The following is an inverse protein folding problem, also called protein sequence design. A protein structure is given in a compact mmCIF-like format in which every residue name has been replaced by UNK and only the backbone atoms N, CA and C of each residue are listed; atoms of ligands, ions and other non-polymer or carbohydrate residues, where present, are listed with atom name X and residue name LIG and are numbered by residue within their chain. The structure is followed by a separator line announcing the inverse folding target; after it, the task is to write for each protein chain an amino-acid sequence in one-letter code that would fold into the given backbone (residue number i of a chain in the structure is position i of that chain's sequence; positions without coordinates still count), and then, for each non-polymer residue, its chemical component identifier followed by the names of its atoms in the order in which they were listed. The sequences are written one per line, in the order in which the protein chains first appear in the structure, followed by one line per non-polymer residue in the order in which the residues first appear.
data_IF_283143928991
#
_entry.id   IF_283143928991
#
_cell.length_a   1.000
_cell.length_b   1.000
_cell.length_c   1.000
_cell.angle_alpha   90.00
_cell.angle_beta   90.00
_cell.angle_gamma   90.00
#
_symmetry.space_group_name_H-M   'P 1'
#
loop_
_entity.id
_entity.type
_entity.pdbx_description
1 polymer ?
#
# COMPACT_ATOMS: atom_id res chain seq x y z
N UNK A 1 -19.23 15.35 8.48
CA UNK A 1 -17.65 14.52 8.61
C UNK A 1 -16.53 15.81 8.18
N UNK A 2 -15.24 16.17 9.44
CA UNK A 2 -14.24 16.61 8.95
C UNK A 2 -13.47 15.41 7.96
N UNK A 3 -13.04 16.81 6.31
CA UNK A 3 -12.42 15.89 5.78
C UNK A 3 -11.00 15.90 6.67
N UNK A 4 -10.15 15.01 5.79
CA UNK A 4 -8.86 14.70 6.61
C UNK A 4 -7.43 16.13 6.42
N UNK A 5 -7.91 16.60 5.19
CA UNK A 5 -7.56 18.12 5.03
C UNK A 5 -7.25 18.93 6.04
N UNK A 6 -8.49 18.61 6.65
CA UNK A 6 -8.98 19.62 7.75
C UNK A 6 -8.17 19.66 8.86
N UNK A 7 -7.73 18.66 9.44
CA UNK A 7 -6.70 17.96 10.40
C UNK A 7 -5.36 18.56 10.20
N UNK A 8 -5.07 18.94 9.01
CA UNK A 8 -3.43 19.47 8.75
C UNK A 8 -3.08 20.85 10.46
N UNK A 9 -2.27 20.55 10.65
CA UNK A 9 -2.20 21.68 11.51
C UNK A 9 -1.40 22.77 11.09
N UNK A 10 -1.40 23.77 11.04
CA UNK A 10 -0.83 25.23 10.42
C UNK A 10 0.69 24.97 11.10
N UNK A 11 1.86 25.07 10.35
CA UNK A 11 3.55 24.89 10.71
C UNK A 11 4.18 25.86 10.42
N UNK A 12 4.37 26.59 11.33
CA UNK A 12 5.51 28.10 11.47
C UNK A 12 6.79 27.85 10.71
N UNK A 13 7.37 26.51 11.11
CA UNK A 13 8.96 26.49 10.80
C UNK A 13 8.78 24.92 9.97
N UNK A 14 9.80 24.36 9.57
CA UNK A 14 10.25 23.09 8.99
C UNK A 14 10.26 22.14 9.71
N UNK A 15 10.59 22.08 11.16
CA UNK A 15 10.79 21.54 12.24
C UNK A 15 9.08 21.13 12.50
N UNK A 16 8.25 22.17 12.64
CA UNK A 16 6.75 21.64 12.63
C UNK A 16 6.07 20.70 11.79
N UNK A 17 6.43 20.94 10.70
CA UNK A 17 6.32 19.93 9.42
C UNK A 17 6.44 18.69 9.79
N UNK A 18 8.26 18.54 10.12
CA UNK A 18 8.94 17.06 9.90
C UNK A 18 8.09 16.65 11.21
N UNK A 19 7.93 16.97 12.34
CA UNK A 19 7.10 16.78 13.95
C UNK A 19 5.85 16.24 13.06
N UNK A 20 4.96 16.72 12.54
CA UNK A 20 3.59 16.38 12.06
C UNK A 20 3.92 14.93 11.09
N UNK A 21 4.38 14.60 10.02
CA UNK A 21 4.80 14.02 9.13
C UNK A 21 5.10 12.67 10.14
N UNK A 22 6.39 12.84 10.13
CA UNK A 22 6.63 11.91 11.92
C UNK A 22 5.77 10.75 12.02
N UNK A 23 4.94 11.61 12.98
CA UNK A 23 3.92 11.49 13.61
C UNK A 23 2.19 11.09 13.19
N UNK A 24 2.40 10.95 11.73
CA UNK A 24 1.62 10.47 10.49
C UNK A 24 2.43 9.02 10.62
N UNK A 25 3.34 9.34 10.18
CA UNK A 25 4.35 8.01 9.42
C UNK A 25 4.37 6.63 10.58
N UNK A 26 4.76 6.91 11.90
CA UNK A 26 4.30 6.17 12.77
C UNK A 26 2.89 5.62 12.96
N UNK A 27 2.04 6.07 12.49
CA UNK A 27 0.63 5.63 12.10
C UNK A 27 0.65 4.71 10.81
N UNK A 28 1.16 5.30 9.86
CA UNK A 28 1.20 4.92 8.26
C UNK A 28 2.09 3.54 8.34
N UNK A 29 2.90 3.39 8.62
CA UNK A 29 3.72 2.56 8.98
C UNK A 29 3.00 0.82 9.41
N UNK A 30 2.44 0.42 10.26
CA UNK A 30 1.82 0.00 11.05
C UNK A 30 1.00 -0.32 10.14
N UNK A 31 0.27 0.39 9.39
CA UNK A 31 -1.17 -0.01 8.63
C UNK A 31 -0.76 -0.40 7.19
N UNK A 32 0.59 0.33 6.91
CA UNK A 32 0.92 -0.42 5.48
C UNK A 32 1.81 -1.94 5.61
N UNK A 33 2.36 -2.02 6.69
CA UNK A 33 2.65 -3.49 6.89
C UNK A 33 1.59 -4.20 6.98
N UNK A 34 0.17 -4.22 7.80
CA UNK A 34 -0.81 -4.62 7.94
C UNK A 34 -0.92 -5.33 6.59
N UNK A 35 -1.57 -3.83 5.74
CA UNK A 35 -1.97 -4.19 4.32
C UNK A 35 -0.82 -5.16 3.57
N UNK A 36 0.47 -5.12 3.45
CA UNK A 36 0.90 -5.57 2.59
C UNK A 36 1.22 -7.37 3.40
N UNK A 37 1.26 -7.35 4.33
CA UNK A 37 1.05 -8.70 5.59
C UNK A 37 -0.15 -9.53 4.72
N UNK A 38 -1.34 -9.21 3.96
CA UNK A 38 -2.15 -9.50 3.46
C UNK A 38 -2.04 -10.57 2.22
N UNK A 39 -0.61 -9.78 1.35
CA UNK A 39 -0.08 -10.11 0.23
C UNK A 39 0.55 -12.03 0.37
N UNK A 40 0.65 -11.70 1.12
CA UNK A 40 1.42 -13.40 1.76
C UNK A 40 0.26 -14.60 1.54
N UNK A 41 -1.17 -13.79 2.16
CA UNK A 41 -2.22 -14.55 2.00
C UNK A 41 -2.94 -14.78 0.64
N UNK A 42 -2.75 -13.76 -0.31
CA UNK A 42 -3.18 -13.74 -1.76
C UNK A 42 -1.68 -15.06 -1.98
N UNK A 43 -0.54 -14.87 -1.80
CA UNK A 43 0.46 -15.18 -2.63
C UNK A 43 -0.29 -17.12 -2.20
N UNK A 44 -0.24 -17.61 -0.90
CA UNK A 44 -1.11 -18.56 -0.73
C UNK A 44 -1.99 -19.25 -1.15
N UNK A 45 -3.28 -18.25 -1.65
CA UNK A 45 -4.37 -18.79 -2.26
C UNK A 45 -4.41 -18.84 -3.74
N UNK A 46 -3.22 -17.91 -4.35
CA UNK A 46 -2.96 -17.98 -5.78
C UNK A 46 -2.70 -19.40 -6.10
N UNK A 47 -3.11 -19.82 -7.62
CA UNK A 47 -2.77 -21.14 -7.30
C UNK A 47 -1.63 -21.09 -8.67
N UNK A 48 -1.66 -19.84 -9.85
CA UNK A 48 -0.90 -19.60 -10.79
C UNK A 48 0.42 -18.33 -10.49
N UNK A 49 1.40 -18.63 -10.85
CA UNK A 49 1.84 -16.80 -11.09
C UNK A 49 1.72 -16.00 -12.01
N UNK A 50 0.96 -16.10 -12.99
CA UNK A 50 0.19 -15.10 -13.71
C UNK A 50 -1.16 -14.44 -13.00
N UNK A 51 -1.63 -14.90 -11.81
CA UNK A 51 -2.27 -14.07 -10.87
C UNK A 51 -1.72 -13.11 -10.43
N UNK A 52 -0.59 -13.33 -10.02
CA UNK A 52 0.18 -12.09 -8.89
C UNK A 52 -0.05 -10.98 -9.42
N UNK A 53 -0.08 -10.69 -10.67
CA UNK A 53 -0.46 -8.94 -11.54
C UNK A 53 -2.17 -9.42 -12.02
N UNK A 54 -2.68 -8.61 -11.36
CA UNK A 54 -3.91 -8.53 -12.13
C UNK A 54 -4.41 -6.85 -12.07
N UNK A 55 -4.31 -6.32 -13.29
CA UNK A 55 -4.43 -5.42 -13.95
C UNK A 55 -5.65 -4.37 -13.83
N UNK A 56 -6.91 -5.75 -13.96
CA UNK A 56 -8.57 -4.97 -13.08
C UNK A 56 -8.29 -4.46 -11.57
N UNK A 57 -7.78 -5.15 -10.95
CA UNK A 57 -7.57 -5.48 -9.50
C UNK A 57 -6.91 -4.03 -9.33
N UNK A 58 -5.74 -3.59 -9.52
CA UNK A 58 -4.57 -2.19 -9.75
C UNK A 58 -5.69 -1.51 -10.28
N UNK A 59 -6.84 -1.52 -11.01
CA UNK A 59 -7.46 -0.08 -11.91
C UNK A 59 -8.69 0.23 -10.58
N UNK A 60 -9.07 -0.61 -9.92
CA UNK A 60 -10.16 -0.63 -8.82
C UNK A 60 -10.26 -0.28 -7.82
N UNK A 61 -8.35 -0.62 -7.50
CA UNK A 61 -7.79 -0.07 -6.20
C UNK A 61 -7.90 1.55 -6.33
N UNK A 62 -7.00 1.80 -7.54
CA UNK A 62 -6.74 3.43 -8.10
C UNK A 62 -7.86 4.42 -8.31
N UNK A 63 -9.11 3.38 -8.76
CA UNK A 63 -10.51 4.36 -8.51
C UNK A 63 -10.95 4.65 -7.72
N UNK A 64 -10.68 3.92 -6.66
CA UNK A 64 -11.82 3.70 -5.01
C UNK A 64 -10.54 5.08 -4.50
N UNK A 65 -9.28 4.98 -4.69
CA UNK A 65 -8.28 5.92 -4.05
C UNK A 65 -8.40 7.12 -4.29
N UNK A 66 -8.31 7.37 -5.66
CA UNK A 66 -8.63 9.07 -6.56
C UNK A 66 -9.74 9.48 -5.65
N UNK A 67 -10.97 8.63 -5.71
CA UNK A 67 -12.51 9.05 -5.30
C UNK A 67 -12.16 9.34 -3.47
N UNK A 68 -11.87 8.68 -2.90
CA UNK A 68 -11.81 8.86 -1.80
C UNK A 68 -10.75 10.02 -1.51
N UNK A 69 -9.84 10.23 -2.18
CA UNK A 69 -8.89 11.49 -2.27
C UNK A 69 -9.68 12.77 -2.25
N UNK A 70 -10.26 12.83 -3.46
CA UNK A 70 -11.05 14.13 -3.52
C UNK A 70 -11.77 14.15 -2.39
N UNK A 71 -12.93 13.47 -1.53
CA UNK A 71 -13.77 13.46 -0.80
C UNK A 71 -12.64 13.62 0.44
N UNK A 72 -11.81 13.36 0.56
CA UNK A 72 -10.86 13.78 1.94
C UNK A 72 -10.07 15.29 1.46
N UNK A 73 -10.55 15.72 0.82
CA UNK A 73 -9.95 17.41 0.29
C UNK A 73 -8.55 17.01 0.00
N UNK A 74 -7.81 16.04 -0.28
CA UNK A 74 -6.91 15.82 -1.59
C UNK A 74 -6.35 15.81 -2.94
N UNK A 75 -5.25 15.51 -3.46
CA UNK A 75 -5.16 15.47 -4.88
C UNK A 75 -5.03 14.24 -5.56
N UNK A 76 -6.25 13.80 -5.81
CA UNK A 76 -6.34 12.49 -6.65
C UNK A 76 -4.70 11.77 -7.62
N UNK A 77 -4.56 12.77 -8.47
CA UNK A 77 -3.50 12.21 -8.97
C UNK A 77 -1.61 11.86 -8.30
N UNK A 78 -1.74 12.70 -7.38
CA UNK A 78 -0.93 12.09 -6.23
C UNK A 78 -0.85 11.25 -5.39
N UNK A 79 -2.18 10.99 -5.04
CA UNK A 79 -2.78 9.42 -4.50
C UNK A 79 -2.19 8.77 -5.78
N UNK A 80 -2.83 8.40 -6.62
CA UNK A 80 -2.80 7.16 -7.65
C UNK A 80 -1.20 7.35 -8.07
N UNK A 81 -0.32 7.93 -7.80
CA UNK A 81 1.07 7.59 -8.12
C UNK A 81 1.81 7.00 -6.82
N UNK A 82 1.45 7.49 -6.07
CA UNK A 82 1.70 6.41 -4.63
C UNK A 82 1.34 5.41 -4.70
N UNK A 83 -0.01 5.11 -4.90
CA UNK A 83 -0.78 3.94 -4.70
C UNK A 83 -0.14 3.08 -5.62
N UNK A 84 -0.01 3.75 -7.13
CA UNK A 84 0.68 3.09 -7.98
C UNK A 84 1.98 2.38 -7.51
N UNK A 85 2.65 3.38 -7.63
CA UNK A 85 3.78 2.42 -6.53
C UNK A 85 3.87 1.30 -5.74
N UNK A 86 3.05 1.64 -4.44
CA UNK A 86 2.53 0.94 -3.88
C UNK A 86 2.10 -0.74 -4.12
N UNK A 87 1.38 -1.03 -4.93
CA UNK A 87 1.23 -1.92 -6.16
C UNK A 87 2.01 -2.84 -6.73
N UNK A 88 2.85 -2.07 -7.55
CA UNK A 88 4.27 -2.90 -8.14
C UNK A 88 5.02 -3.11 -6.97
N UNK A 89 5.54 -2.63 -5.89
CA UNK A 89 5.83 -2.92 -4.27
C UNK A 89 5.20 -4.68 -3.97
N UNK A 90 3.68 -4.42 -4.11
CA UNK A 90 3.32 -5.48 -3.21
C UNK A 90 3.17 -6.54 -4.43
N UNK A 91 3.14 -6.42 -5.69
CA UNK A 91 3.62 -7.51 -6.76
C UNK A 91 4.75 -8.00 -6.75
N UNK A 92 5.64 -7.30 -6.71
CA UNK A 92 7.22 -7.63 -6.33
C UNK A 92 7.33 -8.81 -4.93
N UNK A 93 6.53 -7.93 -4.05
CA UNK A 93 6.75 -8.78 -2.60
C UNK A 93 6.02 -10.34 -2.66
N UNK A 94 4.86 -10.17 -3.80
CA UNK A 94 3.75 -10.94 -3.51
C UNK A 94 4.59 -12.20 -4.38
N UNK A 95 5.57 -11.78 -5.69
CA UNK A 95 6.13 -12.91 -6.27
C UNK A 95 7.35 -13.76 -5.80
N UNK A 96 7.93 -12.72 -4.67
CA UNK A 96 8.78 -13.63 -4.02
C UNK A 96 8.27 -14.67 -2.82
N UNK A 97 7.22 -13.93 -2.69
CA UNK A 97 6.48 -15.06 -1.81
C UNK A 97 5.89 -16.11 -2.37
N UNK A 98 5.12 -16.14 -3.09
CA UNK A 98 4.74 -17.27 -4.05
C UNK A 98 5.91 -18.47 -4.36
N UNK A 99 6.55 -17.97 -4.69
CA UNK A 99 8.53 -18.38 -5.02
C UNK A 99 8.60 -19.47 -3.78
N UNK A 100 8.74 -18.64 -2.62
CA UNK A 100 9.33 -19.32 -1.60
C UNK A 100 8.46 -20.17 -1.17
N UNK A 101 7.16 -20.30 -1.25
CA UNK A 101 6.03 -21.02 -0.82
C UNK A 101 5.79 -22.32 -1.71
N UNK A 102 6.40 -22.48 -2.93
CA UNK A 102 6.63 -23.26 -3.85
C UNK A 102 7.74 -23.94 -4.30
N UNK A 103 9.22 -23.73 -3.62
CA UNK A 103 10.57 -24.12 -3.71
C UNK A 103 10.22 -25.50 -2.41
N UNK A 104 10.84 -27.11 -3.26
CA UNK A 104 10.52 -27.75 -2.79
C UNK A 104 11.11 -27.64 -1.46
N UNK A 105 10.46 -27.95 -0.02
CA UNK A 105 11.14 -28.70 0.96
C UNK A 105 12.66 -29.32 0.70
N UNK A 106 13.87 -29.12 0.85
CA UNK A 106 14.77 -29.88 0.75
C UNK A 106 14.92 -30.54 2.13
N UNK A 107 14.01 -31.88 1.94
CA UNK A 107 14.29 -32.69 3.18
C UNK A 107 15.46 -33.06 3.64
N UNK A 108 16.54 -32.54 4.77
CA UNK A 108 16.78 -33.03 5.56
C UNK A 108 17.76 -34.29 5.75
N UNK A 109 18.90 -33.95 5.23
CA UNK A 109 19.83 -35.36 5.38
C UNK A 109 19.83 -35.67 6.39
#
# INVERSE_FOLDING_TARGET
MNRSIEKVQHCTTMEDVRRNVNALDDVLVPLLVTRIGYMQQAARIKEDVGQVRDEARIEAIVSRVRERTAQEGGQPDVMETVYRALMEACIDYEHQEFARLREPKKSGE
#
